data_IF_255763168036
#
_entry.id   IF_255763168036
#
_cell.length_a   1.000
_cell.length_b   1.000
_cell.length_c   1.000
_cell.angle_alpha   90.00
_cell.angle_beta   90.00
_cell.angle_gamma   90.00
#
_symmetry.space_group_name_H-M   'P 1'
#
loop_
_entity.id
_entity.type
_entity.pdbx_description
1 polymer ?
#
# COMPACT_ATOMS: atom_id res chain seq x y z
N UNK A 1 -3.28 -5.80 -40.53
CA UNK A 1 -3.11 -6.92 -39.33
C UNK A 1 -2.47 -7.16 -38.56
N UNK A 2 -2.44 -7.04 -37.45
CA UNK A 2 -1.37 -7.92 -36.31
C UNK A 2 -1.24 -9.34 -36.44
N UNK A 3 0.00 -9.37 -37.05
CA UNK A 3 -0.22 -11.12 -36.79
C UNK A 3 -0.14 -11.51 -35.57
N UNK A 4 -0.83 -12.79 -35.20
CA UNK A 4 -1.00 -13.53 -33.86
C UNK A 4 0.30 -13.92 -33.34
N UNK A 5 1.35 -12.86 -32.41
CA UNK A 5 2.63 -13.67 -31.82
C UNK A 5 2.33 -14.86 -31.10
N UNK A 6 3.47 -15.52 -32.03
CA UNK A 6 3.94 -16.78 -31.31
C UNK A 6 4.39 -16.99 -29.77
N UNK A 7 3.92 -16.91 -28.95
CA UNK A 7 4.90 -17.08 -27.68
C UNK A 7 5.66 -17.92 -26.91
N UNK A 8 5.86 -18.89 -28.13
CA UNK A 8 6.78 -20.03 -27.62
C UNK A 8 8.15 -19.43 -28.88
N UNK A 9 7.97 -19.19 -29.80
CA UNK A 9 9.19 -18.38 -30.58
C UNK A 9 9.57 -17.13 -29.95
N UNK A 10 10.95 -17.37 -29.42
CA UNK A 10 12.08 -16.39 -28.96
C UNK A 10 12.07 -14.81 -29.61
N UNK A 11 12.32 -14.87 -30.99
CA UNK A 11 12.59 -14.52 -31.58
C UNK A 11 10.99 -13.39 -32.10
N UNK A 12 10.24 -14.12 -32.20
CA UNK A 12 8.68 -13.42 -32.13
C UNK A 12 8.49 -12.54 -30.82
N UNK A 13 9.11 -13.16 -29.70
CA UNK A 13 8.43 -12.44 -28.55
C UNK A 13 9.47 -10.99 -27.95
N UNK A 14 10.58 -11.11 -28.37
CA UNK A 14 11.85 -10.04 -28.48
C UNK A 14 11.19 -9.05 -29.17
N UNK A 15 10.96 -9.07 -30.82
CA UNK A 15 10.27 -8.36 -31.81
C UNK A 15 8.87 -7.50 -30.68
N UNK A 16 8.23 -8.12 -29.88
CA UNK A 16 6.81 -7.41 -29.35
C UNK A 16 7.27 -6.59 -28.61
N UNK A 17 8.57 -7.09 -27.27
CA UNK A 17 9.02 -6.71 -26.80
C UNK A 17 9.73 -4.99 -27.31
N UNK A 18 10.36 -4.98 -27.61
CA UNK A 18 11.07 -3.97 -28.68
C UNK A 18 9.83 -3.26 -29.03
N UNK A 19 9.12 -2.90 -30.11
CA UNK A 19 7.83 -2.24 -30.25
C UNK A 19 7.04 -2.02 -29.31
N UNK A 20 6.82 -3.17 -28.21
CA UNK A 20 6.16 -2.61 -26.29
C UNK A 20 6.69 -1.13 -26.23
N UNK A 21 8.54 -1.29 -25.90
CA UNK A 21 9.03 0.15 -25.74
C UNK A 21 8.27 1.31 -26.38
N UNK A 22 8.50 0.75 -27.70
CA UNK A 22 7.89 2.22 -28.23
C UNK A 22 6.49 2.79 -28.52
N UNK A 23 6.02 1.96 -28.33
CA UNK A 23 3.93 2.18 -28.24
C UNK A 23 4.35 2.99 -26.98
N UNK A 24 4.89 2.18 -25.72
CA UNK A 24 4.68 3.09 -23.99
C UNK A 24 5.54 4.29 -24.36
N UNK A 25 6.81 4.77 -25.07
CA UNK A 25 7.09 5.60 -25.20
C UNK A 25 5.89 7.07 -25.89
N UNK A 26 5.49 6.27 -27.07
CA UNK A 26 4.55 7.25 -27.61
C UNK A 26 3.31 7.98 -27.05
N UNK A 27 2.90 6.88 -26.12
CA UNK A 27 1.53 7.00 -25.33
C UNK A 27 2.33 7.92 -23.75
N UNK A 28 3.29 7.92 -23.86
CA UNK A 28 3.52 8.71 -22.74
C UNK A 28 4.41 9.71 -23.23
N UNK A 29 5.38 10.54 -24.10
CA UNK A 29 5.66 11.48 -24.24
C UNK A 29 5.03 11.86 -25.35
N UNK A 30 4.52 11.65 -26.44
CA UNK A 30 3.66 12.63 -27.55
C UNK A 30 1.91 12.74 -27.84
N UNK A 31 1.40 11.62 -27.00
CA UNK A 31 0.24 11.48 -26.49
C UNK A 31 -0.42 12.05 -25.09
N UNK A 32 0.71 11.97 -24.20
CA UNK A 32 0.92 12.68 -22.83
C UNK A 32 -0.36 11.66 -22.11
N UNK A 33 -0.32 10.91 -22.52
CA UNK A 33 -1.36 9.79 -21.38
C UNK A 33 -0.15 9.15 -20.36
N UNK A 34 -0.86 9.25 -19.38
CA UNK A 34 -0.28 9.33 -17.95
C UNK A 34 -0.31 7.67 -17.68
N UNK A 35 -1.55 6.94 -18.18
CA UNK A 35 -1.33 5.54 -17.70
C UNK A 35 -0.75 4.95 -19.33
N UNK A 36 -0.06 5.41 -20.19
CA UNK A 36 0.92 4.88 -21.34
C UNK A 36 2.36 5.18 -20.51
N UNK A 37 2.21 6.36 -19.39
CA UNK A 37 3.70 6.64 -19.18
C UNK A 37 3.72 5.47 -17.97
N UNK A 38 3.00 4.94 -17.22
CA UNK A 38 2.98 3.92 -16.27
C UNK A 38 3.22 2.64 -16.52
N UNK A 39 2.82 2.78 -17.55
CA UNK A 39 3.13 1.35 -18.74
C UNK A 39 4.11 1.08 -18.97
N UNK A 40 4.84 2.37 -19.43
CA UNK A 40 6.18 2.81 -19.71
C UNK A 40 7.16 1.99 -18.22
N UNK A 41 6.96 2.71 -17.28
CA UNK A 41 7.91 2.30 -15.84
C UNK A 41 7.60 0.67 -15.49
N UNK A 42 6.63 -0.01 -16.10
CA UNK A 42 6.37 -1.52 -15.95
C UNK A 42 7.13 -2.36 -16.94
N UNK A 43 6.93 -1.70 -18.45
CA UNK A 43 7.95 -2.35 -18.82
C UNK A 43 9.58 -2.04 -18.70
N UNK A 44 9.96 -1.02 -18.19
CA UNK A 44 11.63 -0.53 -17.88
C UNK A 44 12.01 -1.38 -16.50
N UNK A 45 10.66 -1.67 -15.54
CA UNK A 45 11.57 -2.06 -14.33
C UNK A 45 11.38 -4.02 -14.72
N UNK A 46 10.28 -4.84 -15.72
CA UNK A 46 9.72 -6.10 -15.85
C UNK A 46 10.56 -6.23 -16.47
N UNK A 47 11.17 -5.87 -18.10
CA UNK A 47 11.57 -6.12 -18.80
C UNK A 47 13.26 -6.00 -18.85
N UNK A 48 13.03 -4.17 -19.29
CA UNK A 48 14.56 -3.63 -19.45
C UNK A 48 15.73 -4.24 -17.99
N UNK A 49 14.86 -4.01 -16.90
CA UNK A 49 15.22 -3.74 -15.19
C UNK A 49 16.18 -2.59 -15.00
N UNK A 50 15.77 -1.57 -16.01
CA UNK A 50 16.51 -0.28 -16.06
C UNK A 50 15.42 0.59 -15.22
N UNK A 51 16.02 0.83 -13.85
CA UNK A 51 15.41 1.25 -12.51
C UNK A 51 15.31 3.07 -12.51
N UNK A 52 16.92 3.03 -13.29
CA UNK A 52 16.97 5.00 -13.30
C UNK A 52 16.12 5.07 -14.29
N UNK A 53 15.76 4.71 -15.47
CA UNK A 53 14.99 5.16 -16.34
C UNK A 53 13.55 5.69 -15.24
N UNK A 54 13.35 4.31 -14.78
CA UNK A 54 11.62 3.98 -14.68
C UNK A 54 11.56 4.94 -13.63
N UNK A 55 12.77 5.14 -12.60
CA UNK A 55 12.50 6.86 -11.78
C UNK A 55 12.04 7.90 -11.95
N UNK A 56 13.01 8.05 -13.47
CA UNK A 56 13.11 9.23 -14.55
C UNK A 56 11.63 9.38 -15.15
N UNK A 57 10.38 8.54 -15.66
CA UNK A 57 9.60 8.55 -15.82
C UNK A 57 8.72 8.34 -15.02
N UNK A 58 8.43 8.01 -13.55
CA UNK A 58 7.86 7.89 -12.60
C UNK A 58 7.49 9.27 -12.01
N UNK A 59 9.34 10.60 -11.71
CA UNK A 59 8.85 11.35 -11.21
C UNK A 59 8.00 12.38 -11.93
N UNK A 60 8.68 12.20 -13.62
CA UNK A 60 7.77 13.11 -14.80
C UNK A 60 6.35 12.94 -14.59
N UNK A 61 5.72 11.90 -14.36
CA UNK A 61 4.60 11.47 -14.46
C UNK A 61 3.38 11.51 -13.25
N UNK A 62 4.94 11.55 -12.40
CA UNK A 62 3.89 12.42 -10.93
C UNK A 62 3.74 13.72 -10.73
N UNK A 63 5.19 14.07 -11.13
CA UNK A 63 5.01 15.90 -11.03
C UNK A 63 4.18 16.59 -12.09
N UNK A 64 4.06 16.51 -13.64
CA UNK A 64 3.39 17.03 -14.61
C UNK A 64 2.23 16.18 -13.98
N UNK A 65 1.52 14.84 -14.35
CA UNK A 65 0.50 14.49 -14.93
C UNK A 65 -0.35 14.53 -13.56
N UNK A 66 -0.08 14.82 -12.39
CA UNK A 66 -0.40 14.01 -10.91
C UNK A 66 -0.59 12.69 -11.03
N UNK A 67 -0.38 11.94 -11.67
CA UNK A 67 -0.54 10.24 -11.73
C UNK A 67 -0.49 9.82 -10.32
N UNK A 68 -1.30 9.02 -9.73
CA UNK A 68 -1.49 8.98 -8.47
C UNK A 68 -0.74 7.32 -8.36
N UNK A 69 -1.04 6.32 -8.99
CA UNK A 69 0.35 5.09 -8.92
C UNK A 69 1.96 5.55 -9.35
N UNK A 70 1.92 6.33 -9.97
CA UNK A 70 3.26 6.93 -10.44
C UNK A 70 3.97 7.31 -9.12
N UNK A 71 3.01 8.05 -8.39
CA UNK A 71 3.14 8.93 -7.34
C UNK A 71 3.93 8.07 -6.22
N UNK A 72 2.94 7.09 -6.21
CA UNK A 72 2.92 6.20 -5.23
C UNK A 72 4.55 5.17 -5.62
N UNK A 73 4.07 4.54 -6.13
CA UNK A 73 5.67 3.87 -6.72
C UNK A 73 6.85 4.75 -6.76
N UNK A 74 7.07 5.98 -7.14
CA UNK A 74 7.96 7.32 -6.92
C UNK A 74 8.40 7.06 -5.29
N UNK A 75 7.21 6.99 -4.45
CA UNK A 75 7.17 7.14 -2.89
C UNK A 75 8.08 5.89 -2.69
N UNK A 76 7.81 4.92 -2.85
CA UNK A 76 8.72 3.65 -2.49
C UNK A 76 10.07 3.55 -2.70
N UNK A 77 10.16 4.31 -4.57
CA UNK A 77 11.88 4.09 -4.43
C UNK A 77 12.45 5.12 -3.95
N UNK A 78 12.14 5.97 -3.39
CA UNK A 78 12.50 7.13 -1.78
C UNK A 78 12.65 6.30 -0.85
N UNK A 79 11.48 5.42 -0.24
CA UNK A 79 11.56 5.03 1.20
C UNK A 79 12.78 3.93 0.85
N UNK A 80 13.52 2.90 -0.55
CA UNK A 80 14.48 2.16 -0.92
C UNK A 80 15.51 2.98 -1.26
N UNK A 81 15.55 3.72 -1.57
CA UNK A 81 17.11 4.70 -2.67
C UNK A 81 17.15 3.48 -4.20
N UNK A 82 15.97 3.51 -4.55
CA UNK A 82 16.19 2.77 -6.35
C UNK A 82 15.99 3.37 -7.07
N UNK A 83 16.60 3.28 -8.16
CA UNK A 83 16.57 3.53 -9.57
C UNK A 83 16.85 4.51 -9.66
N UNK A 84 18.79 4.69 -8.71
CA UNK A 84 19.55 6.32 -8.40
C UNK A 84 19.19 7.18 -7.65
N UNK A 85 18.19 6.97 -7.15
CA UNK A 85 17.71 7.99 -6.12
C UNK A 85 18.51 7.40 -4.32
N UNK A 86 18.74 8.47 -4.18
CA UNK A 86 18.89 8.36 -2.76
C UNK A 86 18.01 7.84 -1.75
N UNK A 87 18.24 7.63 -0.61
CA UNK A 87 16.85 7.17 0.33
C UNK A 87 16.50 9.02 1.05
N UNK A 88 15.06 9.58 0.67
CA UNK A 88 14.06 10.19 0.99
C UNK A 88 13.20 10.28 1.59
N UNK A 89 12.63 10.18 3.00
CA UNK A 89 11.51 10.02 3.31
C UNK A 89 10.60 11.18 3.78
N UNK A 90 11.21 12.11 3.23
CA UNK A 90 10.42 13.64 2.74
C UNK A 90 10.18 13.60 1.35
N UNK A 91 10.89 13.63 0.52
CA UNK A 91 10.37 13.02 -1.05
C UNK A 91 9.07 12.12 -1.20
N UNK A 92 9.47 10.93 -0.26
CA UNK A 92 8.47 9.99 -0.12
C UNK A 92 6.89 10.28 0.38
N UNK A 93 7.07 10.76 1.67
CA UNK A 93 5.55 11.56 2.03
C UNK A 93 5.19 12.34 1.06
N UNK A 94 5.92 13.23 0.58
CA UNK A 94 5.08 14.30 -0.53
C UNK A 94 4.56 13.25 -2.00
N UNK A 95 5.41 12.61 -2.07
CA UNK A 95 4.56 11.60 -3.34
C UNK A 95 3.35 10.87 -2.68
N UNK A 96 3.96 9.84 -1.45
CA UNK A 96 2.78 9.49 -1.32
C UNK A 96 1.27 10.28 -0.64
N UNK A 97 1.34 11.69 -0.11
CA UNK A 97 0.51 12.34 -0.20
C UNK A 97 -0.52 12.41 -1.60
N UNK A 98 0.32 13.07 -2.38
CA UNK A 98 -0.02 13.01 -4.01
C UNK A 98 -0.92 11.81 -4.59
N UNK A 99 -0.34 10.73 -4.29
CA UNK A 99 -1.10 9.70 -4.44
C UNK A 99 -2.34 9.60 -3.77
N UNK A 100 -2.29 9.97 -2.32
CA UNK A 100 -3.56 9.34 -1.11
C UNK A 100 -4.63 10.76 -2.01
N UNK A 101 -4.46 11.92 -2.46
CA UNK A 101 -5.15 12.73 -2.98
C UNK A 101 -5.98 12.35 -3.97
N UNK A 102 -5.73 11.61 -4.78
CA UNK A 102 -5.73 11.47 -6.29
C UNK A 102 -6.20 9.95 -6.82
N UNK A 103 -7.63 9.98 -6.89
CA UNK A 103 -7.79 8.64 -7.62
C UNK A 103 -6.70 8.01 -8.70
N UNK A 104 -6.39 6.39 -7.94
CA UNK A 104 -5.84 5.91 -8.44
C UNK A 104 -5.94 4.28 -7.64
N UNK A 105 -5.21 3.14 -8.50
CA UNK A 105 -5.33 1.83 -7.79
C UNK A 105 -4.72 1.90 -6.55
N UNK A 106 -3.57 2.44 -6.18
CA UNK A 106 -2.86 2.45 -4.98
C UNK A 106 -2.88 3.50 -3.99
N UNK A 107 -3.76 4.65 -4.29
CA UNK A 107 -4.47 5.69 -3.54
C UNK A 107 -4.91 5.21 -1.80
N UNK A 108 -5.66 4.57 -1.87
CA UNK A 108 -5.70 3.94 -0.26
C UNK A 108 -4.59 3.78 0.38
N UNK A 109 -3.33 2.59 -0.05
CA UNK A 109 -2.30 2.44 0.30
C UNK A 109 -1.56 3.55 0.69
N UNK A 110 -1.36 4.53 -0.19
CA UNK A 110 -0.35 5.81 -0.58
C UNK A 110 -1.13 6.41 1.03
N UNK A 111 -2.59 6.50 1.10
CA UNK A 111 -2.74 7.21 2.26
C UNK A 111 -2.10 6.28 3.70
N UNK A 112 -2.70 5.31 3.54
CA UNK A 112 -1.70 4.53 4.72
C UNK A 112 -0.26 4.28 5.32
N UNK A 113 0.29 5.09 3.76
CA UNK A 113 1.73 5.46 4.16
C UNK A 113 2.40 6.82 4.70
N UNK A 114 0.91 7.28 4.25
CA UNK A 114 1.15 9.20 4.87
C UNK A 114 0.65 8.88 6.51
N UNK A 115 -0.22 8.04 6.87
CA UNK A 115 -0.48 8.05 8.15
C UNK A 115 0.60 6.78 8.89
N UNK A 116 1.59 6.29 8.06
CA UNK A 116 2.78 5.54 8.75
C UNK A 116 4.18 6.14 9.15
N UNK A 117 4.05 6.98 8.31
CA UNK A 117 5.18 8.16 8.15
C UNK A 117 4.93 9.32 9.48
N UNK A 118 3.72 9.89 9.11
CA UNK A 118 3.32 10.82 10.27
C UNK A 118 3.18 10.28 11.70
N UNK A 119 3.21 8.83 11.80
CA UNK A 119 2.90 7.88 12.93
C UNK A 119 4.47 7.66 13.67
N UNK A 120 5.58 7.58 12.68
CA UNK A 120 6.54 7.31 13.19
C UNK A 120 7.74 8.33 13.66
N UNK A 121 7.24 9.50 12.70
CA UNK A 121 8.08 11.15 12.99
C UNK A 121 9.31 11.63 12.14
N UNK A 122 9.49 10.63 11.44
CA UNK A 122 11.21 11.00 11.09
C UNK A 122 10.95 12.30 9.76
N UNK A 123 9.57 12.24 9.55
CA UNK A 123 9.15 12.92 8.21
C UNK A 123 9.25 14.40 8.99
N UNK A 124 8.60 14.74 10.23
CA UNK A 124 7.97 15.36 10.64
C UNK A 124 9.36 16.54 10.89
N UNK A 125 9.17 17.90 11.21
CA UNK A 125 10.31 19.01 11.46
C UNK A 125 10.80 18.43 12.80
N UNK A 126 10.25 18.33 13.81
CA UNK A 126 10.62 18.09 15.11
C UNK A 126 10.86 16.38 15.36
N UNK A 127 11.17 15.35 14.47
CA UNK A 127 11.30 14.54 14.78
C UNK A 127 9.99 13.54 15.28
N UNK A 128 9.33 14.00 15.80
CA UNK A 128 8.12 13.50 16.89
C UNK A 128 6.74 12.92 15.63
N UNK A 129 6.50 12.26 16.25
CA UNK A 129 5.29 11.13 16.27
C UNK A 129 3.94 12.56 15.86
N UNK A 130 3.39 12.33 14.68
CA UNK A 130 1.82 12.94 14.44
C UNK A 130 0.94 12.24 14.42
N UNK A 131 0.17 12.27 15.72
CA UNK A 131 -1.01 11.07 16.16
C UNK A 131 -1.93 11.34 15.30
N UNK A 132 -2.35 12.76 15.73
CA UNK A 132 -3.70 13.24 15.21
C UNK A 132 -3.70 13.25 13.70
N UNK A 133 -2.24 13.54 12.82
CA UNK A 133 -2.29 13.62 10.87
C UNK A 133 -2.25 11.99 11.01
N UNK A 134 -1.77 10.76 11.62
CA UNK A 134 -1.69 9.86 11.48
C UNK A 134 -2.52 8.95 11.56
N UNK A 135 -3.78 9.46 12.71
CA UNK A 135 -5.09 8.88 12.62
C UNK A 135 -5.89 9.33 11.61
N UNK A 136 -5.95 10.27 11.22
CA UNK A 136 -6.34 10.87 9.69
C UNK A 136 -6.35 10.37 8.72
N UNK A 137 -5.07 9.87 8.24
CA UNK A 137 -4.60 9.03 7.13
C UNK A 137 -5.20 7.93 7.20
N UNK A 138 -4.53 7.12 8.51
CA UNK A 138 -5.20 5.45 8.42
C UNK A 138 -6.91 5.58 8.95
N UNK A 139 -7.55 6.35 9.25
CA UNK A 139 -8.80 6.52 9.00
C UNK A 139 -9.23 6.21 7.48
N UNK A 140 -8.61 7.31 6.23
CA UNK A 140 -9.03 7.22 5.04
C UNK A 140 -9.04 6.02 4.97
N UNK A 141 -7.87 5.69 4.94
CA UNK A 141 -7.32 3.97 4.30
C UNK A 141 -8.11 3.27 4.77
N UNK A 142 -8.49 3.40 6.13
CA UNK A 142 -9.43 2.10 6.38
C UNK A 142 -11.10 1.76 6.46
N UNK A 143 -11.22 3.20 5.85
CA UNK A 143 -12.94 3.42 5.41
C UNK A 143 -12.44 2.87 3.76
N UNK A 144 -11.25 3.10 2.92
CA UNK A 144 -11.22 2.87 1.62
C UNK A 144 -10.75 1.18 1.92
N UNK A 145 -11.24 0.69 3.23
CA UNK A 145 -11.14 -1.11 3.28
C UNK A 145 -9.69 -1.40 3.42
N UNK A 146 -8.89 -0.93 3.80
CA UNK A 146 -7.08 -1.50 3.72
C UNK A 146 -7.32 -1.65 5.29
N UNK A 147 -7.39 -2.97 5.75
CA UNK A 147 -7.68 -3.59 6.84
C UNK A 147 -6.15 -3.45 7.25
N UNK A 148 -4.74 -3.29 6.98
CA UNK A 148 -3.72 -2.70 7.91
C UNK A 148 -3.87 -1.04 8.38
N UNK A 149 -4.11 -0.16 7.63
CA UNK A 149 -5.09 0.92 8.36
C UNK A 149 -5.74 0.68 9.65
N UNK A 150 -6.90 0.20 9.35
CA UNK A 150 -7.42 -0.65 10.71
C UNK A 150 -7.27 -1.10 12.17
N UNK A 151 -6.01 -1.68 11.70
CA UNK A 151 -5.02 -2.47 12.65
C UNK A 151 -4.58 -2.01 13.31
N UNK A 152 -3.40 -0.43 13.09
CA UNK A 152 -3.06 0.46 13.12
C UNK A 152 -3.70 1.42 14.13
N UNK A 153 -5.37 2.01 13.25
CA UNK A 153 -5.84 2.88 14.52
C UNK A 153 -6.38 2.02 15.51
N UNK A 154 -6.70 0.92 15.64
CA UNK A 154 -7.07 0.09 16.73
C UNK A 154 -5.62 -0.47 17.62
N UNK A 155 -4.53 -0.34 17.38
CA UNK A 155 -3.30 -0.28 18.14
C UNK A 155 -3.32 1.13 18.87
N UNK A 156 -3.08 2.19 18.07
CA UNK A 156 -3.23 3.70 18.39
C UNK A 156 -4.30 3.48 19.86
N UNK A 157 -5.15 3.61 19.30
CA UNK A 157 -6.28 3.62 20.45
C UNK A 157 -6.03 2.75 21.77
N UNK A 158 -5.63 1.61 21.91
CA UNK A 158 -5.48 0.37 22.91
C UNK A 158 -4.28 1.02 23.46
N UNK A 159 -3.13 1.92 22.83
CA UNK A 159 -1.73 2.06 23.46
C UNK A 159 -1.81 3.50 24.04
N UNK A 160 -2.44 4.55 23.54
CA UNK A 160 -2.77 5.84 23.81
C UNK A 160 -1.19 6.50 23.76
N UNK A 161 -1.38 7.69 24.02
CA UNK A 161 -0.42 8.47 23.78
C UNK A 161 -0.43 9.77 24.72
N UNK A 162 0.61 10.94 25.09
CA UNK A 162 0.22 12.14 25.96
C UNK A 162 -0.50 12.53 24.59
N UNK A 163 -1.59 13.51 25.16
CA UNK A 163 -1.52 13.65 23.87
C UNK A 163 -3.20 12.96 23.20
N UNK A 164 -2.92 12.09 23.33
CA UNK A 164 -4.11 10.95 22.26
C UNK A 164 -4.56 9.64 23.77
N UNK A 165 -5.45 9.89 24.13
CA UNK A 165 -6.08 8.86 25.16
C UNK A 165 -6.10 7.59 24.61
N UNK A 166 -6.18 6.46 25.50
CA UNK A 166 -6.52 5.45 25.13
C UNK A 166 -8.33 5.31 24.81
N UNK A 167 -8.43 4.60 24.21
CA UNK A 167 -10.15 4.52 23.90
C UNK A 167 -10.36 2.90 23.22
N UNK A 168 -10.82 2.29 24.65
CA UNK A 168 -10.84 0.97 24.38
C UNK A 168 -12.16 0.17 23.10
N UNK A 169 -13.10 1.17 23.41
CA UNK A 169 -14.46 0.91 22.63
C UNK A 169 -14.27 1.25 21.00
N UNK A 170 -13.50 2.23 21.00
CA UNK A 170 -13.07 2.66 19.50
C UNK A 170 -12.06 1.38 18.91
N UNK A 171 -11.10 1.34 19.98
CA UNK A 171 -9.72 -0.22 19.67
C UNK A 171 -10.83 -1.12 18.78
N UNK A 172 -11.70 -1.43 19.77
CA UNK A 172 -12.22 -2.94 19.30
C UNK A 172 -12.59 -2.58 18.21
N UNK A 173 -13.64 -1.52 18.08
CA UNK A 173 -14.62 -1.48 16.54
C UNK A 173 -13.49 -1.48 15.65
N UNK A 174 -12.39 -0.70 15.82
CA UNK A 174 -11.05 -0.55 14.38
C UNK A 174 -10.97 -2.31 14.28
N UNK A 175 -10.38 -2.76 15.36
CA UNK A 175 -9.65 -4.27 15.73
C UNK A 175 -10.72 -5.38 14.67
N UNK A 176 -12.47 -5.00 14.88
CA UNK A 176 -13.05 -6.04 14.47
C UNK A 176 -13.52 -5.59 12.53
N UNK A 177 -13.37 -4.60 12.54
CA UNK A 177 -13.56 -3.52 11.18
C UNK A 177 -12.16 -4.14 10.16
N UNK A 178 -11.20 -4.55 10.83
CA UNK A 178 -10.17 -5.17 10.35
C UNK A 178 -9.94 -6.58 10.37
N UNK A 179 -10.67 -7.38 11.38
CA UNK A 179 -10.97 -8.59 11.63
C UNK A 179 -11.64 -9.04 9.96
N UNK A 180 -12.37 -8.18 9.67
CA UNK A 180 -13.35 -8.26 8.99
C UNK A 180 -13.38 -8.35 7.36
N UNK A 181 -11.95 -7.20 7.30
CA UNK A 181 -11.22 -7.31 6.76
C UNK A 181 -9.90 -8.65 6.02
N UNK A 182 -9.72 -9.01 6.92
CA UNK A 182 -9.08 -10.33 6.71
C UNK A 182 -7.84 -10.26 7.50
N UNK A 183 -7.95 -9.20 8.32
CA UNK A 183 -6.19 -8.58 9.14
C UNK A 183 -6.62 -9.97 10.81
N UNK A 184 -5.45 -10.99 10.26
CA UNK A 184 -5.42 -11.77 11.58
C UNK A 184 -5.53 -11.58 12.69
N UNK A 185 -4.16 -10.68 13.35
CA UNK A 185 -3.96 -10.08 14.11
C UNK A 185 -5.03 -9.01 14.74
N UNK A 186 -6.09 -8.34 13.98
CA UNK A 186 -6.90 -7.79 14.78
C UNK A 186 -8.00 -8.74 14.90
N UNK A 187 -8.18 -10.04 14.35
CA UNK A 187 -9.36 -11.00 14.97
C UNK A 187 -8.30 -11.17 16.50
N UNK A 188 -7.43 -11.78 16.65
CA UNK A 188 -6.90 -11.67 18.08
C UNK A 188 -7.17 -10.91 18.53
N UNK A 189 -6.57 -9.61 18.34
CA UNK A 189 -6.67 -8.18 19.47
C UNK A 189 -8.58 -8.45 19.79
N UNK A 190 -9.36 -8.50 18.66
CA UNK A 190 -10.83 -8.45 19.05
C UNK A 190 -11.04 -9.08 19.97
N UNK A 191 -10.52 -10.34 19.52
CA UNK A 191 -11.00 -11.69 20.73
C UNK A 191 -10.56 -11.62 21.92
N UNK A 192 -9.45 -10.97 22.49
CA UNK A 192 -8.44 -10.51 23.62
C UNK A 192 -9.98 -9.67 24.21
N UNK A 193 -10.10 -8.93 23.52
CA UNK A 193 -11.10 -7.37 24.37
C UNK A 193 -12.76 -7.81 24.74
N UNK A 194 -12.95 -8.44 24.08
CA UNK A 194 -14.14 -9.52 24.24
C UNK A 194 -14.10 -10.52 25.14
N UNK A 195 -13.03 -11.26 25.18
CA UNK A 195 -12.69 -11.98 26.27
C UNK A 195 -12.41 -11.44 28.15
N UNK A 196 -11.30 -10.36 28.02
CA UNK A 196 -11.80 -9.90 29.07
C UNK A 196 -12.72 -8.78 29.46
N UNK A 197 -13.63 -8.51 28.25
CA UNK A 197 -14.16 -7.14 28.65
C UNK A 197 -13.59 -5.88 28.11
N UNK A 198 -12.77 -5.84 28.03
CA UNK A 198 -11.48 -4.43 27.79
C UNK A 198 -12.44 -3.51 26.75
N UNK A 199 -12.83 -2.53 27.48
CA UNK A 199 -13.78 -1.77 25.95
C UNK A 199 -15.45 -2.62 25.29
N UNK A 200 -15.20 -3.30 25.94
CA UNK A 200 -16.88 -4.24 25.03
C UNK A 200 -17.18 -5.08 26.17
N UNK A 201 -18.64 -5.41 26.29
CA UNK A 201 -18.96 -6.34 27.58
C UNK A 201 -18.20 -7.55 27.07
N UNK A 202 -18.27 -8.35 28.25
CA UNK A 202 -17.32 -10.05 28.28
C UNK A 202 -18.28 -10.75 27.51
N UNK A 203 -18.24 -11.41 26.10
CA UNK A 203 -18.36 -12.41 25.64
C UNK A 203 -17.49 -13.55 25.14
N UNK A 204 -17.65 -14.65 25.95
CA UNK A 204 -16.87 -15.87 25.58
C UNK A 204 -17.20 -16.23 24.43
N UNK A 205 -18.55 -16.15 23.42
CA UNK A 205 -18.69 -16.80 22.37
C UNK A 205 -18.31 -16.22 21.46
N UNK A 206 -18.16 -14.54 21.32
CA UNK A 206 -17.98 -13.76 20.51
C UNK A 206 -16.67 -13.97 20.30
N UNK A 207 -15.12 -14.03 21.83
CA UNK A 207 -13.96 -14.04 21.55
C UNK A 207 -13.57 -15.44 20.87
N UNK A 208 -14.32 -16.59 21.17
CA UNK A 208 -13.99 -17.97 20.63
C UNK A 208 -13.88 -17.54 18.93
N UNK A 209 -15.47 -17.19 18.56
CA UNK A 209 -15.61 -16.95 16.89
C UNK A 209 -14.18 -16.48 16.43
N UNK A 210 -14.12 -14.95 16.81
CA UNK A 210 -12.91 -14.28 16.72
C UNK A 210 -11.65 -15.01 16.57
N UNK A 211 -11.58 -15.63 17.27
CA UNK A 211 -10.07 -16.28 17.36
C UNK A 211 -9.92 -17.20 16.43
N UNK A 212 -11.32 -18.27 16.19
CA UNK A 212 -11.07 -19.33 15.28
C UNK A 212 -11.11 -18.78 13.84
N UNK A 213 -11.83 -17.17 13.61
CA UNK A 213 -11.53 -16.75 12.14
C UNK A 213 -10.34 -16.38 12.59
N UNK A 214 -9.50 -15.83 13.44
CA UNK A 214 -7.94 -15.38 13.62
C UNK A 214 -7.44 -16.99 12.49
N UNK A 215 -7.47 -17.75 13.46
CA UNK A 215 -6.89 -19.31 13.00
C UNK A 215 -6.85 -19.64 11.46
N UNK A 216 -8.09 -19.23 10.93
CA UNK A 216 -8.50 -19.25 9.39
C UNK A 216 -7.79 -18.87 8.56
N UNK A 217 -8.05 -17.26 8.83
CA UNK A 217 -6.91 -16.38 8.03
C UNK A 217 -5.93 -16.45 8.09
N UNK A 218 -4.96 -17.13 9.62
CA UNK A 218 -3.51 -17.34 9.21
C UNK A 218 -3.09 -18.54 8.18
N UNK A 219 -3.85 -19.48 8.09
CA UNK A 219 -4.08 -21.02 7.30
C UNK A 219 -4.02 -20.47 5.95
N UNK A 220 -5.21 -19.73 5.56
CA UNK A 220 -4.80 -19.01 4.06
C UNK A 220 -3.94 -18.43 3.63
N UNK A 221 -3.75 -17.49 4.68
CA UNK A 221 -2.66 -16.41 4.45
C UNK A 221 -1.22 -17.84 4.23
N UNK A 222 -0.93 -18.53 5.13
CA UNK A 222 0.00 -19.76 4.61
C UNK A 222 -0.05 -20.06 3.43
N UNK A 223 -1.35 -20.74 2.99
CA UNK A 223 -1.30 -21.56 1.74
C UNK A 223 -0.94 -20.49 1.05
N UNK A 224 -1.51 -19.86 0.48
CA UNK A 224 -1.21 -17.94 -0.24
C UNK A 224 0.17 -18.17 -0.62
N UNK A 225 1.06 -18.12 0.19
CA UNK A 225 2.54 -18.10 0.53
C UNK A 225 3.58 -19.28 -0.23
N UNK A 226 2.65 -20.49 -0.24
CA UNK A 226 3.49 -21.75 -0.88
C UNK A 226 3.81 -21.42 -2.71
N UNK A 227 4.88 -21.55 -2.82
CA UNK A 227 5.44 -20.95 -4.37
C UNK A 227 4.12 -21.78 -5.07
N UNK A 228 3.41 -21.05 -6.09
CA UNK A 228 3.28 -21.96 -7.66
C UNK A 228 4.12 -22.83 -8.24
N UNK A 229 4.46 -24.03 -8.02
CA UNK A 229 5.58 -25.30 -8.21
C UNK A 229 4.71 -25.34 -10.06
N UNK A 230 5.32 -24.70 -10.69
CA UNK A 230 5.25 -25.25 -12.39
C UNK A 230 5.58 -26.45 -12.74
N UNK A 231 5.32 -27.66 -12.82
CA UNK A 231 5.85 -29.26 -13.20
C UNK A 231 6.72 -29.18 -14.20
#
# INVERSE_FOLDING_TARGET
MAGVVDFQDEEQVKSFLENMEVECNYQCYREKDPDGCYRLVDYLEGIQKNFDEAAKVLKFNCEENKHSDSCYKLGAYYVTGKGGLTQDLKAASSCFLMACEKPGKKSVEACHNVGLLAHDGQVNEDGQPNLERARDYYTRACDGSYAPSCFNLSAMFLQGAPGFPKDMGLACKYSLKACDLGHVWACANASRMYKLGDGVDKDEAKAEELKNRARQLHKEQQKNVQPLTFG
#
